data_IF_054544877025
#
_entry.id   IF_054544877025
#
_cell.length_a   1.000
_cell.length_b   1.000
_cell.length_c   1.000
_cell.angle_alpha   90.00
_cell.angle_beta   90.00
_cell.angle_gamma   90.00
#
_symmetry.space_group_name_H-M   'P 1'
#
loop_
_entity.id
_entity.type
_entity.pdbx_description
1 polymer ?
#
# COMPACT_ATOMS: atom_id res chain seq x y z
N UNK A 1 -29.62 -20.56 32.97
CA UNK A 1 -28.52 -19.79 32.25
C UNK A 1 -28.04 -18.92 30.80
N UNK A 2 -28.12 -17.13 31.32
CA UNK A 2 -28.37 -16.78 30.15
C UNK A 2 -26.76 -16.71 30.10
N UNK A 3 -26.04 -15.96 28.49
CA UNK A 3 -25.06 -15.96 28.32
C UNK A 3 -24.76 -14.44 28.38
N UNK A 4 -23.16 -13.90 29.03
CA UNK A 4 -23.47 -12.43 28.98
C UNK A 4 -23.06 -12.03 27.73
N UNK A 5 -24.48 -10.72 27.42
CA UNK A 5 -24.05 -9.67 26.70
C UNK A 5 -22.40 -9.13 26.20
N UNK A 6 -21.78 -9.47 25.38
CA UNK A 6 -20.47 -8.50 25.16
C UNK A 6 -20.87 -7.25 24.99
N UNK A 7 -19.80 -6.44 25.80
CA UNK A 7 -19.75 -4.84 25.60
C UNK A 7 -18.54 -4.51 24.56
N UNK A 8 -18.99 -3.12 23.81
CA UNK A 8 -19.09 -2.72 22.93
C UNK A 8 -17.54 -2.69 22.12
N UNK A 9 -17.29 -3.11 21.18
CA UNK A 9 -16.06 -3.15 20.71
C UNK A 9 -15.87 -1.88 19.81
N UNK A 10 -17.15 -1.35 19.67
CA UNK A 10 -16.94 -0.02 18.54
C UNK A 10 -16.36 0.93 18.62
N UNK A 11 -16.63 1.64 19.73
CA UNK A 11 -15.93 2.98 20.64
C UNK A 11 -14.22 2.92 19.86
N UNK A 12 -13.27 1.81 20.54
CA UNK A 12 -12.07 1.75 20.31
C UNK A 12 -11.41 1.96 19.07
N UNK A 13 -12.36 1.68 18.25
CA UNK A 13 -12.19 1.27 16.66
C UNK A 13 -12.73 2.26 15.94
N UNK A 14 -13.78 3.62 16.29
CA UNK A 14 -14.00 4.38 16.05
C UNK A 14 -13.12 5.29 16.06
N UNK A 15 -12.72 5.91 17.64
CA UNK A 15 -11.70 6.48 18.10
C UNK A 15 -10.39 6.54 17.23
N UNK A 16 -9.63 5.26 17.23
CA UNK A 16 -8.79 4.82 16.51
C UNK A 16 -8.84 5.88 15.19
N UNK A 17 -9.99 5.36 14.29
CA UNK A 17 -10.01 5.82 13.08
C UNK A 17 -10.00 7.60 12.73
N UNK A 18 -10.83 7.89 14.17
CA UNK A 18 -10.91 9.38 14.22
C UNK A 18 -9.65 10.02 14.08
N UNK A 19 -8.66 9.50 15.06
CA UNK A 19 -7.05 9.78 15.43
C UNK A 19 -6.50 10.07 14.04
N UNK A 20 -6.63 8.37 13.26
CA UNK A 20 -5.68 8.27 11.92
C UNK A 20 -6.19 9.28 11.18
N UNK A 21 -7.67 10.13 10.98
CA UNK A 21 -8.04 11.03 9.59
C UNK A 21 -7.59 12.22 10.59
N UNK A 22 -7.64 12.51 11.26
CA UNK A 22 -7.13 13.95 12.02
C UNK A 22 -5.21 13.68 11.86
N UNK A 23 -4.49 13.08 12.05
CA UNK A 23 -3.02 11.96 11.70
C UNK A 23 -3.16 12.94 10.58
N UNK A 24 -3.54 12.47 9.84
CA UNK A 24 -3.92 12.90 8.22
C UNK A 24 -3.79 14.11 7.63
N UNK A 25 -4.97 14.31 7.85
CA UNK A 25 -5.10 15.76 7.64
C UNK A 25 -4.24 16.96 8.45
N UNK A 26 -3.56 16.58 9.68
CA UNK A 26 -2.78 17.84 10.03
C UNK A 26 -1.01 17.07 8.89
N UNK A 27 -0.93 15.89 8.60
CA UNK A 27 0.33 16.06 7.99
C UNK A 27 0.30 16.98 7.00
N UNK A 28 -1.47 16.22 6.29
CA UNK A 28 -1.40 16.89 4.56
C UNK A 28 -1.91 18.66 4.95
N UNK A 29 -1.99 19.25 6.10
CA UNK A 29 -2.06 21.17 6.26
C UNK A 29 -0.68 21.45 6.29
N UNK A 30 0.17 20.69 7.12
CA UNK A 30 2.00 20.94 7.09
C UNK A 30 2.38 21.31 5.71
N UNK A 31 2.26 20.33 5.28
CA UNK A 31 2.75 19.73 3.81
C UNK A 31 2.05 21.00 3.16
N UNK A 32 1.03 21.13 2.49
CA UNK A 32 0.90 22.57 1.61
C UNK A 32 1.18 24.32 2.66
N UNK A 33 0.83 24.12 4.41
CA UNK A 33 1.56 25.16 4.57
C UNK A 33 3.30 25.54 4.31
N UNK A 34 3.97 24.21 4.18
CA UNK A 34 5.16 24.94 3.72
C UNK A 34 5.24 24.78 2.43
N UNK A 35 4.77 24.21 1.64
CA UNK A 35 4.60 24.83 0.12
C UNK A 35 4.48 25.92 0.03
N UNK A 36 3.03 26.82 0.65
CA UNK A 36 2.71 27.71 0.25
C UNK A 36 4.15 29.11 1.43
N UNK A 37 4.57 28.78 2.16
CA UNK A 37 5.72 29.46 2.88
C UNK A 37 7.02 29.53 2.32
N UNK A 38 7.54 28.12 1.61
CA UNK A 38 7.99 28.65 0.66
C UNK A 38 7.98 28.98 -0.81
N UNK A 39 6.90 29.01 -1.59
CA UNK A 39 6.49 29.63 -2.55
C UNK A 39 6.90 31.02 -2.76
N UNK A 40 6.37 31.90 -1.15
CA UNK A 40 6.52 33.65 -0.28
C UNK A 40 7.97 33.39 -0.77
N UNK A 41 8.87 32.95 -0.13
CA UNK A 41 10.15 33.12 0.40
C UNK A 41 10.88 33.01 -1.62
N UNK A 42 9.90 32.27 -2.41
CA UNK A 42 10.93 31.93 -3.91
C UNK A 42 10.56 33.10 -4.68
N UNK A 43 9.39 34.15 -4.24
CA UNK A 43 8.74 35.32 -4.89
C UNK A 43 9.89 36.37 -3.97
N UNK A 44 10.03 36.07 -2.60
CA UNK A 44 11.01 37.38 -2.14
C UNK A 44 12.75 37.57 -2.33
N UNK A 45 12.91 36.09 -2.57
CA UNK A 45 14.52 35.93 -3.03
C UNK A 45 14.92 35.54 -4.32
N UNK A 46 13.64 34.77 -5.34
CA UNK A 46 14.01 35.29 -6.33
C UNK A 46 14.79 33.16 -6.83
N UNK A 47 14.76 32.77 -6.05
CA UNK A 47 15.37 31.58 -5.54
C UNK A 47 14.65 30.28 -6.57
N UNK A 48 14.96 29.46 -7.55
CA UNK A 48 14.13 28.95 -8.74
C UNK A 48 14.56 27.13 -7.81
N UNK A 49 15.73 27.09 -6.72
CA UNK A 49 15.21 26.01 -5.75
C UNK A 49 13.80 26.33 -4.75
N UNK A 50 13.76 27.58 -4.64
CA UNK A 50 12.60 27.84 -3.46
C UNK A 50 11.03 26.84 -3.99
N UNK A 51 11.33 27.54 -5.49
CA UNK A 51 9.96 27.40 -6.43
C UNK A 51 9.67 25.53 -6.27
N UNK A 52 11.11 24.85 -6.77
CA UNK A 52 11.21 23.36 -6.78
C UNK A 52 10.56 22.51 -5.46
N UNK A 53 11.09 23.85 -4.11
CA UNK A 53 10.52 22.76 -2.47
C UNK A 53 9.09 23.34 -2.32
N UNK A 54 8.65 24.54 -3.01
CA UNK A 54 7.07 24.57 -2.92
C UNK A 54 6.30 24.15 -4.09
N UNK A 55 6.52 23.34 -4.78
CA UNK A 55 6.09 22.22 -5.69
C UNK A 55 6.26 20.65 -5.31
N UNK A 56 7.08 20.26 -4.85
CA UNK A 56 7.87 19.29 -4.09
C UNK A 56 6.56 19.17 -2.86
N UNK A 57 6.46 20.00 -1.80
CA UNK A 57 6.27 19.99 -0.96
C UNK A 57 3.91 19.77 -1.60
N UNK A 58 3.43 20.43 -2.18
CA UNK A 58 2.76 20.04 -2.75
C UNK A 58 2.57 19.13 -3.13
N UNK A 59 3.23 18.58 -4.10
CA UNK A 59 3.19 17.17 -4.57
C UNK A 59 2.82 15.74 -3.49
N UNK A 60 3.71 15.93 -2.63
CA UNK A 60 3.65 15.03 -1.70
C UNK A 60 2.34 15.07 -0.73
N UNK A 61 1.88 16.60 -0.52
CA UNK A 61 0.32 16.60 -0.08
C UNK A 61 -0.47 15.89 -1.39
N UNK A 62 -0.64 16.02 -2.14
CA UNK A 62 -1.49 15.50 -3.34
C UNK A 62 -1.42 13.79 -3.42
N UNK A 63 -0.14 13.35 -3.53
CA UNK A 63 0.16 11.97 -3.44
C UNK A 63 0.01 11.40 -2.05
N UNK A 64 -0.37 12.09 -1.13
CA UNK A 64 -0.34 11.56 0.28
C UNK A 64 -1.66 10.80 0.46
N UNK A 65 -2.87 11.84 -0.30
CA UNK A 65 -4.32 11.94 -0.06
C UNK A 65 -4.70 11.09 -1.23
N UNK A 66 -4.09 10.83 -2.38
CA UNK A 66 -4.28 9.84 -3.44
C UNK A 66 -3.63 8.65 -2.73
N UNK A 67 -2.69 8.16 -2.24
CA UNK A 67 -2.47 6.78 -1.30
C UNK A 67 -3.38 6.53 -0.74
N UNK A 68 -3.89 7.61 0.69
CA UNK A 68 -4.81 6.73 1.19
C UNK A 68 -5.96 6.83 0.94
N UNK A 69 -6.56 7.74 -0.19
CA UNK A 69 -8.14 7.27 -0.63
C UNK A 69 -7.70 6.29 -1.61
N UNK A 70 -6.82 5.83 -2.20
CA UNK A 70 -6.48 4.15 -3.01
C UNK A 70 -6.44 3.27 -2.26
N UNK A 71 -5.76 3.06 -0.94
CA UNK A 71 -5.68 2.39 -0.43
C UNK A 71 -7.30 1.90 0.48
N UNK A 72 -7.37 3.14 0.76
CA UNK A 72 -9.15 3.35 1.68
C UNK A 72 -10.30 2.37 0.84
N UNK A 73 -10.16 3.36 -0.44
CA UNK A 73 -11.09 2.28 -1.57
C UNK A 73 -10.69 0.63 -1.77
N UNK A 74 -9.26 0.20 -1.87
CA UNK A 74 -8.86 -0.83 -1.79
C UNK A 74 -9.05 -1.80 -0.88
N UNK A 75 -9.17 -1.54 0.23
CA UNK A 75 -9.35 -2.58 1.21
C UNK A 75 -10.53 -2.27 1.56
N UNK A 76 -11.65 -1.52 1.54
CA UNK A 76 -13.53 -1.45 0.87
C UNK A 76 -13.87 -2.42 -0.42
N UNK A 77 -12.49 -3.07 -1.00
CA UNK A 77 -13.50 -4.33 -1.69
C UNK A 77 -13.35 -5.48 -1.24
N UNK A 78 -14.59 -6.23 -1.01
CA UNK A 78 -14.98 -7.36 -0.90
C UNK A 78 -14.00 -8.06 -1.41
N UNK A 79 -13.13 -8.88 -0.94
CA UNK A 79 -12.57 -10.27 -1.76
C UNK A 79 -13.45 -10.81 -2.01
N UNK A 80 -13.75 -11.05 -3.82
CA UNK A 80 -14.81 -12.01 -4.56
C UNK A 80 -14.17 -12.99 -4.10
N UNK A 81 -14.92 -13.88 -3.09
CA UNK A 81 -14.51 -15.56 -2.63
C UNK A 81 -15.33 -16.50 -4.03
N UNK A 82 -15.20 -15.81 -5.06
CA UNK A 82 -15.52 -17.16 -5.56
C UNK A 82 -15.09 -17.38 -7.30
N UNK A 83 -13.64 -17.38 -6.44
CA UNK A 83 -12.40 -18.71 -7.03
C UNK A 83 -12.24 -19.84 -5.82
N UNK A 84 -12.88 -21.14 -6.28
CA UNK A 84 -12.67 -22.47 -5.60
C UNK A 84 -11.17 -22.25 -5.57
N UNK A 85 -10.53 -22.50 -4.68
CA UNK A 85 -9.10 -22.77 -4.68
C UNK A 85 -9.17 -24.43 -5.27
N UNK A 86 -8.48 -24.10 -6.53
CA UNK A 86 -8.25 -25.55 -7.51
C UNK A 86 -7.35 -26.39 -6.18
N UNK A 87 -8.06 -27.15 -5.82
CA UNK A 87 -7.21 -27.90 -4.61
C UNK A 87 -6.34 -28.89 -5.54
N UNK A 88 -4.67 -28.69 -4.74
CA UNK A 88 -4.00 -29.47 -5.09
C UNK A 88 -4.42 -31.10 -4.98
N UNK A 89 -4.33 -31.98 -6.45
CA UNK A 89 -4.77 -33.30 -5.74
C UNK A 89 -3.88 -33.60 -4.42
N UNK A 90 -4.51 -34.87 -4.10
CA UNK A 90 -3.69 -34.98 -2.78
C UNK A 90 -2.83 -36.34 -3.07
N UNK A 91 -1.60 -35.45 -3.20
CA UNK A 91 -0.08 -35.99 -3.53
C UNK A 91 0.69 -34.51 -4.22
N UNK A 92 0.06 -33.64 -4.29
CA UNK A 92 1.27 -32.47 -4.86
C UNK A 92 2.21 -31.98 -3.52
N UNK A 93 3.76 -32.31 -3.61
CA UNK A 93 4.21 -31.74 -1.87
C UNK A 93 4.22 -29.99 -2.00
N UNK A 94 3.83 -29.62 -0.76
CA UNK A 94 3.31 -28.41 0.22
C UNK A 94 4.92 -27.48 0.04
N UNK A 95 5.98 -28.47 -0.20
CA UNK A 95 7.34 -27.66 0.05
C UNK A 95 7.98 -28.58 -1.97
N UNK A 96 8.28 -27.62 -2.37
CA UNK A 96 9.12 -28.49 -3.60
C UNK A 96 10.02 -29.26 -3.00
N UNK A 97 11.31 -29.56 -3.79
CA UNK A 97 12.64 -30.41 -3.62
C UNK A 97 13.68 -29.13 -2.99
N UNK A 98 14.27 -29.46 -1.29
CA UNK A 98 15.45 -28.76 -1.46
C UNK A 98 16.16 -28.50 -2.26
N UNK A 99 16.52 -27.01 -2.78
CA UNK A 99 17.21 -26.53 -3.66
C UNK A 99 18.72 -27.16 -3.18
N UNK A 100 19.47 -27.29 -4.11
CA UNK A 100 20.33 -27.86 -3.72
C UNK A 100 20.94 -26.53 -3.66
N UNK A 101 22.77 -26.48 -2.94
CA UNK A 101 23.69 -25.31 -2.57
C UNK A 101 24.79 -25.02 -4.16
N UNK A 102 23.94 -23.86 -4.71
CA UNK A 102 24.44 -23.71 -6.03
C UNK A 102 23.07 -23.64 -6.83
N UNK A 103 22.00 -23.95 -6.87
CA UNK A 103 20.76 -23.86 -7.85
C UNK A 103 19.58 -22.68 -7.27
N UNK A 104 20.09 -21.90 -6.44
CA UNK A 104 19.06 -21.05 -6.19
C UNK A 104 19.30 -19.81 -6.55
N UNK A 105 17.80 -19.57 -6.99
CA UNK A 105 17.17 -18.55 -7.50
C UNK A 105 16.95 -17.89 -9.20
N UNK A 106 18.34 -18.26 -9.88
CA UNK A 106 18.08 -17.79 -11.17
C UNK A 106 17.07 -18.50 -12.02
N UNK A 107 17.03 -20.12 -11.76
CA UNK A 107 16.52 -21.10 -12.82
C UNK A 107 15.09 -20.98 -11.98
N UNK A 108 14.95 -20.31 -10.72
CA UNK A 108 13.10 -20.43 -10.55
C UNK A 108 12.99 -18.90 -11.02
N UNK A 109 13.54 -17.94 -11.74
CA UNK A 109 12.84 -16.50 -11.68
C UNK A 109 12.69 -17.13 -13.11
N UNK A 110 13.97 -17.25 -13.95
CA UNK A 110 13.81 -17.91 -15.45
C UNK A 110 12.58 -18.98 -15.85
N UNK A 111 12.26 -19.77 -15.11
CA UNK A 111 10.88 -20.85 -15.28
C UNK A 111 9.89 -20.05 -15.13
N UNK A 112 9.93 -18.99 -14.38
CA UNK A 112 8.67 -18.72 -13.87
C UNK A 112 8.43 -17.44 -14.92
N UNK A 113 9.01 -16.26 -15.02
CA UNK A 113 9.28 -15.84 -16.27
C UNK A 113 9.14 -16.25 -17.84
N UNK A 114 9.65 -17.38 -18.01
CA UNK A 114 9.05 -17.91 -19.29
C UNK A 114 7.60 -18.41 -19.09
N UNK A 115 7.24 -18.99 -17.41
CA UNK A 115 5.81 -19.56 -17.70
C UNK A 115 5.01 -18.11 -17.70
N UNK A 116 5.44 -17.03 -17.49
CA UNK A 116 4.68 -15.96 -17.80
C UNK A 116 4.59 -15.48 -19.02
N UNK A 117 5.99 -15.95 -20.27
CA UNK A 117 5.43 -15.01 -21.24
C UNK A 117 5.26 -16.22 -21.97
N UNK A 118 4.59 -17.59 -22.32
CA UNK A 118 3.97 -18.68 -22.74
C UNK A 118 4.72 -19.27 -23.68
N UNK A 119 5.96 -19.28 -23.57
CA UNK A 119 6.94 -19.82 -24.49
C UNK A 119 7.34 -21.08 -23.96
N UNK A 120 6.41 -22.00 -24.56
CA UNK A 120 6.27 -23.44 -24.46
C UNK A 120 7.65 -24.42 -25.39
N UNK A 121 8.02 -24.96 -25.61
CA UNK A 121 9.03 -25.90 -26.46
C UNK A 121 8.19 -26.66 -27.21
N UNK A 122 7.62 -26.88 -28.63
CA UNK A 122 6.45 -27.99 -28.78
C UNK A 122 7.03 -29.37 -29.05
#
# INVERSE_FOLDING_TARGET
MTPPARPATGLGRTLRTALVVLALVAVVAVMVRLSAWQWGRARAGGSLVNYSYALEWLAFAVLTVVGVVRLWREGRRVPDEDTPPERPGPGAPIIGPPLRPGQELEEVTWVRLRRRLGLSPD
#
